data_IF_735775335041
#
_entry.id   IF_735775335041
#
_cell.length_a   1.000
_cell.length_b   1.000
_cell.length_c   1.000
_cell.angle_alpha   90.00
_cell.angle_beta   90.00
_cell.angle_gamma   90.00
#
_symmetry.space_group_name_H-M   'P 1'
#
loop_
_entity.id
_entity.type
_entity.pdbx_description
1 polymer ?
#
# COMPACT_ATOMS: atom_id res chain seq x y z
N UNK A 1 0.20 -20.45 25.04
CA UNK A 1 -0.13 -20.21 23.31
C UNK A 1 -1.33 -19.91 23.49
N UNK A 2 -1.40 -18.45 22.86
CA UNK A 2 -2.91 -18.24 22.76
C UNK A 2 -3.74 -18.18 20.70
N UNK A 3 -4.67 -18.25 21.02
CA UNK A 3 -4.75 -18.61 19.11
C UNK A 3 -5.72 -16.96 18.98
N UNK A 4 -5.34 -16.61 18.45
CA UNK A 4 -6.49 -15.53 17.69
C UNK A 4 -7.17 -15.78 16.35
N UNK A 5 -8.64 -15.60 16.58
CA UNK A 5 -9.06 -16.21 15.26
C UNK A 5 -10.30 -14.70 14.93
N UNK A 6 -10.38 -14.29 13.64
CA UNK A 6 -10.98 -13.08 13.45
C UNK A 6 -11.51 -13.53 11.91
N UNK A 7 -12.34 -12.60 11.46
CA UNK A 7 -13.36 -12.83 10.32
C UNK A 7 -13.32 -11.48 9.58
N UNK A 8 -12.57 -10.76 9.69
CA UNK A 8 -12.18 -9.13 9.35
C UNK A 8 -11.14 -8.97 8.38
N UNK A 9 -9.95 -10.22 8.29
CA UNK A 9 -9.08 -9.89 7.67
C UNK A 9 -9.11 -9.61 6.34
N UNK A 10 -9.74 -10.35 5.83
CA UNK A 10 -9.78 -10.04 4.13
C UNK A 10 -11.20 -9.39 3.83
N UNK A 11 -11.68 -8.48 4.90
CA UNK A 11 -12.82 -7.24 4.96
C UNK A 11 -12.33 -5.72 5.55
N UNK A 12 -12.61 -5.45 5.60
CA UNK A 12 -12.17 -3.55 6.30
C UNK A 12 -11.17 -3.51 7.23
N UNK A 13 -11.00 -4.76 8.05
CA UNK A 13 -10.07 -5.00 8.87
C UNK A 13 -10.49 -3.83 10.08
N UNK A 14 -11.59 -3.43 10.38
CA UNK A 14 -11.82 -2.13 11.67
C UNK A 14 -12.51 -2.79 12.72
N UNK A 15 -12.84 -4.34 12.80
CA UNK A 15 -13.70 -4.76 13.86
C UNK A 15 -12.89 -6.16 14.04
N UNK A 16 -11.79 -6.22 13.80
CA UNK A 16 -11.18 -7.59 14.23
C UNK A 16 -9.79 -7.64 15.06
N UNK A 17 -8.91 -7.96 14.55
CA UNK A 17 -7.36 -8.24 15.11
C UNK A 17 -7.07 -6.58 15.87
N UNK A 18 -7.35 -5.55 14.94
CA UNK A 18 -7.23 -4.21 15.43
C UNK A 18 -7.91 -3.82 16.83
N UNK A 19 -9.25 -4.86 17.09
CA UNK A 19 -10.03 -4.32 18.02
C UNK A 19 -9.56 -4.81 19.45
N UNK A 20 -8.46 -6.28 19.26
CA UNK A 20 -8.18 -6.72 20.12
C UNK A 20 -7.08 -6.88 20.54
N UNK A 21 -6.23 -6.18 19.50
CA UNK A 21 -4.83 -5.37 20.15
C UNK A 21 -5.28 -3.91 20.96
N UNK A 22 -6.15 -3.26 20.53
CA UNK A 22 -6.31 -1.78 21.69
C UNK A 22 -6.58 -2.82 22.32
N UNK A 23 -7.77 -3.63 22.69
CA UNK A 23 -8.06 -4.41 24.09
C UNK A 23 -6.58 -4.58 24.94
N UNK A 24 -6.29 -5.65 24.65
CA UNK A 24 -4.56 -5.86 24.87
C UNK A 24 -3.61 -4.68 25.30
N UNK A 25 -3.57 -3.98 24.53
CA UNK A 25 -2.24 -2.53 24.42
C UNK A 25 -3.20 -1.90 25.75
N UNK A 26 -4.32 -1.95 26.01
CA UNK A 26 -5.06 -1.22 27.13
C UNK A 26 -4.88 -1.99 28.69
N UNK A 27 -4.92 -3.24 28.53
CA UNK A 27 -4.75 -3.88 29.65
C UNK A 27 -2.87 -4.31 29.98
N UNK A 28 -2.15 -3.73 29.11
CA UNK A 28 -0.83 -3.44 29.31
C UNK A 28 0.23 -4.99 28.69
N UNK A 29 -0.82 -5.66 27.91
CA UNK A 29 -0.45 -6.98 27.58
C UNK A 29 0.65 -7.41 26.62
N UNK A 30 1.03 -7.89 26.30
CA UNK A 30 2.64 -8.43 25.52
C UNK A 30 3.11 -9.17 24.97
N UNK A 31 2.86 -9.67 23.62
CA UNK A 31 3.56 -11.36 23.37
C UNK A 31 5.26 -10.81 23.16
N UNK A 32 5.61 -11.97 23.10
CA UNK A 32 6.78 -11.99 22.92
C UNK A 32 6.84 -12.50 21.06
N UNK A 33 6.16 -13.15 20.66
CA UNK A 33 6.20 -13.65 19.42
C UNK A 33 4.87 -14.00 19.08
N UNK A 34 4.16 -14.14 17.88
CA UNK A 34 3.14 -14.29 16.84
C UNK A 34 3.53 -14.48 15.75
N UNK A 35 3.07 -15.93 15.40
CA UNK A 35 3.08 -16.61 13.84
C UNK A 35 1.21 -15.81 13.19
N UNK A 36 1.28 -15.53 11.95
CA UNK A 36 0.30 -14.96 11.47
C UNK A 36 0.16 -16.18 10.53
N UNK A 37 -1.52 -17.05 10.28
CA UNK A 37 -1.11 -17.72 9.01
C UNK A 37 -1.72 -17.47 8.06
N UNK A 38 -0.75 -16.98 7.41
CA UNK A 38 -1.15 -16.66 6.18
C UNK A 38 -0.16 -17.67 4.85
N UNK A 39 -0.68 -17.73 3.77
CA UNK A 39 0.07 -18.18 2.72
C UNK A 39 1.55 -17.54 2.23
N UNK A 40 2.61 -17.90 2.39
CA UNK A 40 3.67 -17.13 2.10
C UNK A 40 4.42 -17.87 0.91
N UNK A 41 4.68 -19.55 0.90
CA UNK A 41 4.84 -19.88 -0.26
C UNK A 41 5.14 -19.49 -1.59
N UNK A 42 5.95 -19.32 -2.20
CA UNK A 42 5.88 -18.71 -3.83
C UNK A 42 6.09 -19.95 -4.96
N UNK A 43 6.93 -20.94 -4.55
CA UNK A 43 7.53 -22.10 -5.79
C UNK A 43 7.27 -23.46 -5.40
N UNK A 44 7.70 -23.46 -3.88
CA UNK A 44 7.89 -24.65 -3.17
C UNK A 44 7.39 -24.05 -1.04
N UNK A 45 6.68 -25.26 -0.92
CA UNK A 45 5.95 -25.32 0.24
C UNK A 45 7.52 -24.83 1.76
N UNK A 46 7.23 -23.75 2.36
CA UNK A 46 8.20 -22.77 2.79
C UNK A 46 9.37 -22.66 2.02
N UNK A 47 10.12 -21.97 1.31
CA UNK A 47 10.33 -21.38 0.50
C UNK A 47 10.64 -19.76 1.08
N UNK A 48 9.04 -19.47 1.43
CA UNK A 48 9.01 -18.09 2.06
C UNK A 48 8.87 -18.22 3.06
N UNK A 49 9.34 -16.86 4.09
CA UNK A 49 8.68 -16.67 5.39
C UNK A 49 8.24 -15.30 5.19
N UNK A 50 7.02 -14.48 5.64
CA UNK A 50 7.06 -13.19 5.68
C UNK A 50 7.24 -12.33 6.68
N UNK A 51 8.42 -11.95 7.21
CA UNK A 51 9.36 -11.25 8.41
C UNK A 51 8.82 -9.32 8.05
N UNK A 52 8.00 -9.37 7.22
CA UNK A 52 7.32 -7.63 7.35
C UNK A 52 6.70 -7.38 6.21
N UNK A 53 6.20 -6.39 6.11
CA UNK A 53 5.32 -5.44 5.04
C UNK A 53 5.10 -4.54 4.44
N UNK A 54 4.92 -4.15 3.28
CA UNK A 54 5.24 -2.99 3.18
C UNK A 54 3.63 -2.08 3.83
N UNK A 55 3.93 -0.67 3.37
CA UNK A 55 3.00 0.08 4.05
C UNK A 55 1.98 -0.02 2.51
N UNK A 56 0.80 1.04 2.52
CA UNK A 56 -0.31 0.89 1.64
C UNK A 56 -0.97 2.47 1.98
N UNK A 57 -0.58 2.81 0.56
CA UNK A 57 -1.77 4.28 0.82
C UNK A 57 -2.01 4.34 -0.25
N UNK A 58 -3.49 4.70 -0.75
CA UNK A 58 -4.07 4.86 -1.83
C UNK A 58 -4.88 6.83 -1.31
N UNK A 59 -5.11 6.79 -2.67
CA UNK A 59 -5.07 8.42 -3.43
C UNK A 59 -6.18 8.19 -4.52
N UNK A 60 -7.26 9.22 -4.00
CA UNK A 60 -8.38 9.18 -5.05
C UNK A 60 -8.60 10.74 -5.48
N UNK A 61 -7.83 10.79 -6.65
CA UNK A 61 -7.59 12.38 -7.50
C UNK A 61 -8.76 12.91 -8.10
N UNK A 62 -9.16 13.37 -7.96
CA UNK A 62 -10.49 14.33 -9.45
C UNK A 62 -9.70 15.72 -9.56
N UNK A 63 -9.23 15.58 -10.92
CA UNK A 63 -8.39 16.74 -11.83
C UNK A 63 -9.97 17.53 -12.78
N UNK A 64 -9.76 18.72 -11.90
CA UNK A 64 -11.24 19.51 -12.29
C UNK A 64 -10.45 20.37 -13.86
N UNK A 65 -11.40 20.33 -14.82
CA UNK A 65 -11.66 20.90 -16.27
C UNK A 65 -13.24 21.80 -16.05
N UNK A 66 -12.59 22.06 -17.23
CA UNK A 66 -14.30 22.89 -17.91
C UNK A 66 -15.28 21.90 -19.60
N UNK A 67 -16.16 21.73 -18.51
CA UNK A 67 -17.06 20.69 -20.17
C UNK A 67 -17.03 21.69 -21.00
N UNK A 68 -17.30 21.29 -22.39
CA UNK A 68 -17.29 21.87 -23.61
C UNK A 68 -17.76 21.25 -24.64
N UNK A 69 -18.14 21.47 -26.01
CA UNK A 69 -17.77 21.08 -27.14
C UNK A 69 -16.48 21.10 -27.87
N UNK A 70 -16.49 19.58 -28.46
CA UNK A 70 -14.65 19.71 -28.82
C UNK A 70 -14.73 20.45 -30.04
N UNK A 71 -15.47 21.00 -30.56
CA UNK A 71 -15.78 21.81 -31.63
C UNK A 71 -14.93 23.58 -30.98
N UNK A 72 -15.22 23.88 -30.34
CA UNK A 72 -15.18 24.99 -29.49
C UNK A 72 -13.93 24.95 -28.34
N UNK A 73 -12.99 24.23 -28.25
CA UNK A 73 -11.89 23.65 -27.37
C UNK A 73 -11.13 25.42 -26.53
N UNK A 74 -12.15 26.41 -27.03
CA UNK A 74 -11.30 27.87 -26.32
C UNK A 74 -12.31 27.82 -25.43
N UNK A 75 -13.53 27.19 -25.18
CA UNK A 75 -14.56 27.53 -24.28
C UNK A 75 -14.49 26.53 -23.03
N UNK A 76 -13.42 25.78 -23.07
CA UNK A 76 -13.54 24.72 -22.25
C UNK A 76 -11.98 24.29 -22.06
N UNK A 77 -12.02 23.34 -20.53
CA UNK A 77 -10.51 23.21 -20.27
C UNK A 77 -10.74 21.02 -20.08
N UNK A 78 -9.98 20.62 -20.81
CA UNK A 78 -9.63 19.20 -21.43
C UNK A 78 -9.04 18.60 -19.68
N UNK A 79 -9.20 18.16 -19.21
CA UNK A 79 -9.26 17.62 -17.68
C UNK A 79 -7.77 16.43 -18.03
N UNK A 80 -8.16 15.62 -19.02
CA UNK A 80 -7.33 14.57 -19.69
C UNK A 80 -6.28 14.98 -20.32
N UNK A 81 -6.65 16.28 -20.85
CA UNK A 81 -5.06 16.99 -21.55
C UNK A 81 -4.17 17.67 -20.62
N UNK A 82 -4.78 18.13 -19.16
CA UNK A 82 -4.12 18.47 -18.58
C UNK A 82 -3.49 17.52 -17.38
N UNK A 83 -4.19 16.32 -17.13
CA UNK A 83 -3.60 15.24 -16.46
C UNK A 83 -2.47 14.08 -17.39
N UNK A 84 -2.05 14.86 -18.14
CA UNK A 84 -1.41 13.58 -19.00
C UNK A 84 0.23 13.71 -18.62
N UNK A 85 0.72 15.05 -18.85
CA UNK A 85 2.03 15.40 -18.53
C UNK A 85 2.47 14.84 -17.19
N UNK A 86 1.14 15.14 -15.84
CA UNK A 86 1.24 15.25 -14.93
C UNK A 86 1.49 13.74 -14.77
N UNK A 87 0.66 12.84 -15.06
CA UNK A 87 0.60 11.42 -15.08
C UNK A 87 1.70 10.66 -15.75
N UNK A 88 2.37 11.09 -16.43
CA UNK A 88 3.72 10.46 -17.23
C UNK A 88 4.99 11.15 -16.15
N UNK A 89 5.01 11.91 -15.71
CA UNK A 89 6.28 12.44 -14.74
C UNK A 89 5.62 11.54 -13.27
N UNK A 90 4.43 11.68 -12.66
CA UNK A 90 4.32 10.70 -11.76
C UNK A 90 4.27 9.01 -11.54
N UNK A 91 4.21 8.37 -13.24
CA UNK A 91 4.58 7.30 -13.66
C UNK A 91 6.25 6.93 -13.55
N UNK A 92 6.97 7.71 -13.94
CA UNK A 92 8.22 7.98 -14.19
C UNK A 92 9.12 8.11 -12.98
N UNK A 93 8.66 8.64 -11.49
CA UNK A 93 8.90 9.26 -10.73
C UNK A 93 9.63 7.87 -9.66
N UNK A 94 10.85 8.11 -9.61
CA UNK A 94 11.53 6.75 -8.53
C UNK A 94 11.28 7.42 -6.83
N UNK A 95 10.46 7.01 -6.25
CA UNK A 95 9.69 7.00 -5.25
C UNK A 95 10.99 7.36 -4.10
N UNK A 96 11.69 6.09 -4.36
CA UNK A 96 12.99 5.76 -3.50
C UNK A 96 13.70 4.43 -3.96
N UNK A 97 15.01 4.07 -3.12
CA UNK A 97 15.81 2.87 -3.51
C UNK A 97 15.31 1.42 -3.10
N UNK A 98 14.59 1.75 -1.97
CA UNK A 98 14.06 0.98 -0.79
C UNK A 98 15.72 0.94 0.07
N UNK A 99 15.34 -0.70 0.45
CA UNK A 99 17.13 -0.76 1.58
C UNK A 99 16.71 -2.13 1.42
N UNK A 100 18.31 -2.54 2.55
CA UNK A 100 18.57 -3.95 2.79
C UNK A 100 17.00 -4.95 2.71
N UNK A 101 15.77 -4.80 3.57
CA UNK A 101 14.92 -5.48 3.62
C UNK A 101 13.60 -5.39 2.59
N UNK A 102 13.29 -4.22 1.91
CA UNK A 102 12.49 -4.04 1.59
C UNK A 102 12.29 -3.43 -0.25
N UNK A 103 12.18 -3.83 -1.25
CA UNK A 103 12.24 -3.15 -2.33
C UNK A 103 11.78 -2.02 -2.07
N UNK A 104 11.77 -0.82 -3.65
CA UNK A 104 11.38 0.40 -3.81
C UNK A 104 10.34 0.39 -3.89
N UNK A 105 9.97 1.79 -2.96
CA UNK A 105 8.05 2.22 -3.22
C UNK A 105 7.89 2.45 -5.03
N UNK A 106 6.55 1.43 -4.50
CA UNK A 106 5.95 1.65 -6.12
C UNK A 106 4.79 2.27 -6.03
N UNK A 107 4.08 2.93 -7.16
CA UNK A 107 3.00 3.96 -7.36
C UNK A 107 2.16 3.29 -8.79
N UNK A 108 1.37 2.88 -8.68
CA UNK A 108 0.17 2.00 -9.63
C UNK A 108 -1.03 3.00 -9.62
N UNK A 109 -1.66 3.06 -10.83
CA UNK A 109 -2.99 3.57 -10.78
C UNK A 109 -3.80 2.67 -11.07
N UNK A 110 -4.65 2.35 -10.91
CA UNK A 110 -5.38 1.07 -10.82
C UNK A 110 -6.89 1.37 -11.42
N UNK A 111 -7.59 2.91 -11.67
CA UNK A 111 -8.52 3.31 -12.04
C UNK A 111 -8.13 4.64 -12.85
N UNK A 112 -8.79 4.63 -14.66
CA UNK A 112 -8.76 6.05 -14.64
C UNK A 112 -10.29 5.92 -15.22
N UNK A 113 -10.97 7.16 -14.87
CA UNK A 113 -11.78 7.55 -15.74
C UNK A 113 -12.47 9.16 -15.97
N UNK A 114 -12.91 9.08 -17.72
CA UNK A 114 -13.28 10.42 -18.04
C UNK A 114 -14.10 10.30 -18.99
N UNK A 115 -15.00 11.58 -18.71
CA UNK A 115 -16.05 11.35 -20.15
C UNK A 115 -16.78 10.85 -19.96
N UNK A 116 -18.40 11.55 -20.39
CA UNK A 116 -19.35 11.33 -20.75
C UNK A 116 -19.77 9.95 -21.89
N UNK A 117 -18.91 9.59 -22.58
CA UNK A 117 -19.17 8.66 -23.70
C UNK A 117 -19.63 9.30 -24.76
N UNK A 118 -20.13 10.47 -24.87
CA UNK A 118 -20.16 11.08 -26.28
C UNK A 118 -18.82 11.63 -26.67
N UNK A 119 -18.71 10.76 -28.32
CA UNK A 119 -17.70 11.48 -28.99
C UNK A 119 -17.12 12.98 -29.49
N UNK A 120 -18.15 13.93 -29.09
CA UNK A 120 -17.91 15.52 -28.98
C UNK A 120 -17.84 16.13 -28.07
N UNK A 121 -18.03 15.63 -26.84
CA UNK A 121 -17.68 16.47 -25.49
C UNK A 121 -16.55 15.87 -24.40
N UNK A 122 -15.52 17.20 -24.53
CA UNK A 122 -14.89 17.52 -23.60
C UNK A 122 -15.55 17.39 -22.41
N UNK A 123 -14.91 16.30 -21.33
CA UNK A 123 -15.19 16.22 -19.73
C UNK A 123 -15.31 17.12 -19.34
N UNK A 124 -16.24 17.68 -18.09
CA UNK A 124 -15.61 18.36 -16.96
C UNK A 124 -14.73 18.05 -15.89
N UNK A 125 -14.21 16.72 -15.70
CA UNK A 125 -13.05 16.11 -14.96
C UNK A 125 -12.90 14.89 -15.81
N UNK A 126 -11.54 14.42 -14.96
CA UNK A 126 -11.11 13.26 -14.89
C UNK A 126 -10.54 12.53 -13.17
N UNK A 127 -11.48 11.00 -13.12
CA UNK A 127 -10.64 10.82 -12.04
C UNK A 127 -9.70 9.59 -12.24
N UNK A 128 -8.70 9.40 -10.60
CA UNK A 128 -7.87 8.80 -11.01
C UNK A 128 -7.72 7.91 -9.78
N UNK A 129 -7.60 6.88 -9.60
CA UNK A 129 -7.47 6.10 -9.01
C UNK A 129 -5.82 5.49 -8.88
N UNK A 130 -5.38 5.55 -7.79
CA UNK A 130 -4.37 4.80 -7.12
C UNK A 130 -3.66 4.20 -5.83
N UNK A 131 -2.43 3.67 -6.09
CA UNK A 131 -2.03 2.95 -4.66
C UNK A 131 -0.45 3.02 -4.85
N UNK A 132 0.55 3.72 -3.57
CA UNK A 132 1.44 2.97 -3.17
C UNK A 132 1.65 1.89 -2.34
N UNK A 133 2.41 1.18 -3.37
CA UNK A 133 3.10 -0.11 -1.94
C UNK A 133 4.77 0.66 -1.34
N UNK A 134 4.80 1.02 -0.08
CA UNK A 134 6.00 1.85 0.59
C UNK A 134 7.34 1.22 1.05
N UNK A 135 7.99 1.55 1.21
CA UNK A 135 9.11 0.94 2.62
C UNK A 135 9.05 1.78 3.61
N UNK A 136 10.23 1.02 4.28
CA UNK A 136 10.46 2.40 5.33
C UNK A 136 11.31 3.07 5.28
N UNK A 137 12.37 3.40 3.88
CA UNK A 137 12.41 4.67 3.19
C UNK A 137 12.14 5.61 3.05
N UNK A 138 10.88 5.48 2.82
CA UNK A 138 9.66 6.64 3.08
C UNK A 138 8.22 6.51 4.03
N UNK A 139 7.80 8.11 3.70
CA UNK A 139 7.42 7.71 5.25
C UNK A 139 5.70 8.62 4.06
N UNK A 140 4.82 8.17 4.93
CA UNK A 140 3.24 8.66 4.49
C UNK A 140 3.42 10.41 3.65
N UNK A 141 3.88 11.26 4.67
CA UNK A 141 3.67 12.59 4.26
C UNK A 141 4.73 12.88 3.40
N UNK A 142 5.95 12.22 3.04
CA UNK A 142 6.97 12.92 2.46
C UNK A 142 6.44 11.69 0.40
N UNK A 143 5.64 11.15 0.99
CA UNK A 143 4.92 10.51 -0.88
C UNK A 143 3.69 11.72 -1.10
N UNK A 144 3.06 11.69 0.00
CA UNK A 144 1.71 13.03 -0.27
C UNK A 144 2.50 14.35 -0.58
N UNK A 145 3.44 14.89 -0.13
CA UNK A 145 4.02 16.21 -0.46
C UNK A 145 4.70 16.10 -1.97
N UNK A 146 5.11 15.00 -2.48
CA UNK A 146 6.14 14.76 -3.54
C UNK A 146 5.07 14.76 -4.88
N UNK A 147 3.99 14.28 -4.73
CA UNK A 147 2.57 13.90 -5.39
C UNK A 147 1.87 15.59 -5.38
N UNK A 148 1.46 16.10 -4.22
CA UNK A 148 1.24 17.41 -4.43
C UNK A 148 1.72 18.29 -5.48
N UNK A 149 3.33 17.99 -4.85
CA UNK A 149 4.14 19.08 -5.61
C UNK A 149 4.16 18.53 -7.23
N UNK A 150 4.25 17.40 -7.95
CA UNK A 150 3.99 17.45 -9.31
C UNK A 150 2.84 17.77 -9.98
N UNK A 151 1.83 17.83 -9.29
CA UNK A 151 0.32 18.10 -9.63
C UNK A 151 0.50 19.69 -9.61
N UNK A 152 0.89 20.56 -8.68
CA UNK A 152 0.69 21.79 -7.99
C UNK A 152 2.05 22.41 -9.73
N UNK A 153 3.12 21.73 -10.15
CA UNK A 153 3.62 21.79 -10.45
C UNK A 153 3.47 22.14 -12.31
N UNK A 154 2.33 21.12 -12.45
CA UNK A 154 1.60 21.31 -13.45
C UNK A 154 0.44 22.16 -13.33
N UNK A 155 0.23 22.88 -12.74
CA UNK A 155 -0.90 23.83 -12.85
C UNK A 155 -2.03 23.05 -12.43
N UNK A 156 -2.27 22.11 -12.08
CA UNK A 156 -3.68 21.44 -12.21
C UNK A 156 -4.47 21.84 -11.01
N UNK A 157 -5.91 22.48 -11.53
CA UNK A 157 -7.05 22.13 -10.08
C UNK A 157 -7.65 20.73 -9.75
N UNK A 158 -7.72 20.30 -8.49
CA UNK A 158 -7.66 18.65 -8.60
C UNK A 158 -8.21 19.23 -6.95
N UNK A 159 -8.89 18.26 -6.69
CA UNK A 159 -9.07 17.45 -5.09
C UNK A 159 -8.25 15.88 -5.16
N UNK A 160 -7.82 15.96 -3.96
CA UNK A 160 -7.04 14.49 -3.62
C UNK A 160 -7.45 13.95 -2.33
N UNK A 161 -8.21 13.08 -2.48
CA UNK A 161 -8.31 12.37 -0.83
C UNK A 161 -6.83 10.93 -0.81
N UNK A 162 -6.78 10.78 0.45
CA UNK A 162 -5.90 9.97 1.01
C UNK A 162 -6.04 9.15 1.76
N UNK A 163 -6.23 7.77 1.84
CA UNK A 163 -6.73 6.26 2.79
C UNK A 163 -5.39 5.78 3.08
N UNK A 164 -4.87 5.39 4.25
CA UNK A 164 -3.27 4.93 4.50
C UNK A 164 -4.26 3.55 5.32
N UNK A 165 -4.11 2.23 4.58
CA UNK A 165 -4.39 1.06 5.06
C UNK A 165 -3.08 0.37 5.91
N UNK A 166 -1.92 0.88 6.02
CA UNK A 166 -1.22 0.17 7.11
C UNK A 166 0.33 0.97 6.80
N UNK A 167 1.23 1.36 7.91
CA UNK A 167 1.91 1.37 7.41
C UNK A 167 2.93 0.46 7.55
N UNK A 168 4.34 0.33 6.69
CA UNK A 168 5.20 -0.35 6.53
C UNK A 168 5.54 -1.01 8.05
N UNK A 169 5.89 -2.03 8.54
CA UNK A 169 7.12 -2.78 9.17
C UNK A 169 7.39 -3.95 9.16
N UNK A 170 8.64 -3.76 9.92
CA UNK A 170 9.61 -4.97 9.72
C UNK A 170 10.05 -5.56 11.18
N UNK A 171 9.74 -7.20 11.11
CA UNK A 171 10.72 -8.10 12.37
C UNK A 171 12.18 -8.06 11.98
N UNK A 172 13.05 -7.82 12.08
CA UNK A 172 14.19 -7.94 12.58
C UNK A 172 14.59 -9.98 12.65
N UNK A 173 15.92 -10.30 12.01
CA UNK A 173 15.90 -11.74 12.14
C UNK A 173 16.03 -11.82 13.86
N UNK A 174 15.79 -12.80 14.39
CA UNK A 174 15.32 -13.08 15.33
C UNK A 174 15.41 -14.65 15.96
N UNK A 175 14.64 -14.95 17.52
CA UNK A 175 14.79 -16.49 17.75
C UNK A 175 13.21 -16.91 16.97
N UNK A 176 12.09 -16.51 16.80
CA UNK A 176 10.96 -16.86 15.52
C UNK A 176 11.54 -17.35 14.59
N UNK A 177 12.31 -15.98 13.99
CA UNK A 177 12.52 -16.22 12.67
C UNK A 177 13.14 -17.72 12.02
N UNK A 178 14.41 -17.41 13.34
CA UNK A 178 15.65 -18.87 13.53
C UNK A 178 14.96 -20.00 13.57
N UNK A 179 13.83 -20.32 14.54
CA UNK A 179 12.97 -21.49 15.02
C UNK A 179 12.32 -21.85 13.64
N UNK A 180 11.56 -21.22 12.89
CA UNK A 180 10.32 -21.31 11.48
C UNK A 180 11.42 -21.70 10.62
N UNK A 181 12.69 -21.07 10.61
CA UNK A 181 13.68 -21.59 9.32
C UNK A 181 14.34 -23.42 9.72
N UNK A 182 14.35 -23.20 10.70
CA UNK A 182 15.17 -24.52 11.31
C UNK A 182 14.15 -25.64 11.15
N UNK A 183 12.54 -25.65 11.64
CA UNK A 183 11.52 -26.21 11.69
C UNK A 183 11.13 -26.62 9.90
N UNK A 184 11.05 -25.82 9.43
CA UNK A 184 10.84 -25.58 7.88
C UNK A 184 11.83 -26.65 6.96
N UNK A 185 13.56 -26.59 7.69
CA UNK A 185 14.25 -27.32 6.84
C UNK A 185 14.23 -28.28 7.39
N UNK A 186 13.48 -28.98 8.86
CA UNK A 186 13.73 -30.28 9.05
C UNK A 186 12.46 -31.26 8.54
N UNK A 187 11.07 -30.07 8.50
CA UNK A 187 10.40 -30.80 7.54
C UNK A 187 10.35 -31.07 6.04
N UNK A 188 10.51 -29.96 5.56
CA UNK A 188 10.91 -30.07 3.73
C UNK A 188 12.15 -30.20 3.30
N UNK A 189 13.16 -30.10 3.85
CA UNK A 189 14.97 -29.75 3.25
C UNK A 189 14.75 -28.38 2.83
N UNK A 190 14.15 -27.13 2.90
CA UNK A 190 14.02 -26.17 2.32
C UNK A 190 14.65 -25.56 3.05
N UNK A 191 15.54 -24.34 2.29
CA UNK A 191 16.31 -22.83 3.30
C UNK A 191 14.99 -22.05 2.64
N UNK A 192 14.65 -21.48 3.62
CA UNK A 192 13.30 -20.35 3.61
C UNK A 192 13.95 -19.23 3.37
N UNK A 193 13.46 -18.30 2.47
CA UNK A 193 13.86 -16.66 2.66
C UNK A 193 12.86 -15.84 3.38
N UNK A 194 13.96 -15.09 4.10
CA UNK A 194 12.95 -14.04 4.51
C UNK A 194 12.45 -12.88 3.85
N UNK A 195 11.01 -12.44 3.57
CA UNK A 195 10.87 -11.43 2.57
C UNK A 195 9.51 -10.54 3.35
N UNK A 196 9.60 -9.27 2.56
CA UNK A 196 9.11 -8.29 2.75
C UNK A 196 7.94 -7.63 1.83
N UNK A 197 7.90 -8.98 0.80
CA UNK A 197 7.17 -8.24 -0.18
C UNK A 197 5.65 -9.21 -0.59
N UNK A 198 4.85 -8.59 -1.24
CA UNK A 198 3.28 -9.20 -1.31
C UNK A 198 2.64 -8.17 -0.64
N UNK A 199 1.29 -8.62 -0.73
CA UNK A 199 -0.08 -7.99 0.45
C UNK A 199 0.39 -7.42 1.79
N UNK A 200 -0.60 -6.71 2.13
CA UNK A 200 -0.59 -6.25 3.84
C UNK A 200 -1.33 -7.71 4.77
N UNK A 201 -1.29 -7.79 5.89
CA UNK A 201 -1.78 -8.88 7.02
C UNK A 201 -2.01 -8.03 8.01
N UNK A 202 -3.00 -8.70 8.64
CA UNK A 202 -2.74 -8.80 10.09
C UNK A 202 -1.95 -8.29 11.44
N UNK A 203 -0.43 -9.09 10.90
CA UNK A 203 0.41 -8.73 11.35
C UNK A 203 0.81 -7.08 11.64
N UNK A 204 0.36 -6.23 10.80
CA UNK A 204 0.90 -5.02 11.04
C UNK A 204 0.07 -4.51 12.49
N UNK A 205 -1.12 -4.79 12.65
CA UNK A 205 -1.64 -4.07 13.99
C UNK A 205 -0.81 -5.00 15.14
N UNK A 206 -0.64 -6.20 15.24
CA UNK A 206 0.06 -7.00 16.35
C UNK A 206 1.42 -6.56 16.59
N UNK A 207 2.32 -6.11 15.68
CA UNK A 207 3.87 -5.44 15.45
C UNK A 207 3.75 -4.42 16.71
N UNK A 208 2.64 -3.57 16.60
CA UNK A 208 2.92 -2.77 17.64
C UNK A 208 2.75 -3.24 19.47
N UNK A 209 2.58 -4.46 19.76
CA UNK A 209 2.60 -4.92 20.96
C UNK A 209 3.42 -6.48 21.02
N UNK A 210 3.77 -6.93 19.96
CA UNK A 210 4.52 -7.83 19.65
C UNK A 210 5.93 -7.96 18.84
N UNK A 211 7.26 -7.67 19.18
CA UNK A 211 8.30 -7.58 18.35
C UNK A 211 8.89 -8.43 17.42
N UNK A 212 8.47 -9.74 17.20
CA UNK A 212 8.70 -10.50 16.53
C UNK A 212 7.12 -11.49 15.92
N UNK A 213 6.39 -11.19 14.66
CA UNK A 213 5.63 -11.08 13.89
C UNK A 213 6.30 -11.87 12.82
#
# INVERSE_FOLDING_TARGET
>A
IAFLITSDEEGPATDGTVKVVELLEARGERMDYCIVGEPTSTTELGDVVKNGRRGSMSGELVVKGVQGHIAYPHLAKNPIHLLAPALAELAAEQWDEGNEYFPPTTWQVSNLHAGTGATNVIPGHADLLFNFRFSTASTVEGLQARVHAILDKHGLEYTLKWSVSGLPFLTPRGELSGALENAIRAETGITTELSTTGGTSDGRFIARICPQV
#
